data_IF_908731083913
#
_entry.id   IF_908731083913
#
_cell.length_a   1.000
_cell.length_b   1.000
_cell.length_c   1.000
_cell.angle_alpha   90.00
_cell.angle_beta   90.00
_cell.angle_gamma   90.00
#
_symmetry.space_group_name_H-M   'P 1'
#
loop_
_entity.id
_entity.type
_entity.pdbx_description
1 polymer ?
#
# COMPACT_ATOMS: atom_id res chain seq x y z
N UNK A 1 -3.64 -37.53 0.12
CA UNK A 1 -3.70 -37.71 1.42
C UNK A 1 -3.30 -36.60 2.43
N UNK A 2 -3.92 -35.24 2.43
CA UNK A 2 -3.46 -34.88 3.75
C UNK A 2 -4.42 -33.80 3.79
N UNK A 3 -5.81 -33.82 4.58
CA UNK A 3 -6.59 -33.13 4.83
C UNK A 3 -6.44 -31.76 5.58
N UNK A 4 -6.88 -30.43 5.68
CA UNK A 4 -7.44 -29.38 6.49
C UNK A 4 -7.71 -28.05 5.95
N UNK A 5 -8.16 -27.25 6.28
CA UNK A 5 -10.08 -27.18 7.30
C UNK A 5 -10.23 -25.57 6.64
N UNK A 6 -11.47 -25.66 6.70
CA UNK A 6 -12.26 -24.14 6.32
C UNK A 6 -12.02 -23.21 7.41
N UNK A 7 -12.03 -22.00 6.94
CA UNK A 7 -12.79 -20.62 7.76
C UNK A 7 -13.82 -20.43 6.97
N UNK A 8 -15.34 -20.53 7.44
CA UNK A 8 -16.21 -19.93 6.16
C UNK A 8 -17.10 -18.56 6.73
N UNK A 9 -17.26 -17.66 6.72
CA UNK A 9 -18.20 -16.44 7.33
C UNK A 9 -18.64 -15.70 6.80
N UNK A 10 -19.87 -14.78 6.55
CA UNK A 10 -21.32 -15.56 6.60
C UNK A 10 -22.35 -14.34 5.89
N UNK A 11 -23.62 -14.61 5.67
CA UNK A 11 -24.75 -13.53 5.22
C UNK A 11 -25.22 -12.80 5.62
N UNK A 12 -25.82 -11.68 4.55
CA UNK A 12 -27.05 -11.27 3.98
C UNK A 12 -27.06 -9.45 4.42
N UNK A 13 -28.34 -9.13 3.48
CA UNK A 13 -29.33 -8.20 2.85
C UNK A 13 -28.94 -7.08 4.26
N UNK A 14 -29.77 -5.61 3.94
CA UNK A 14 -30.91 -5.20 2.47
C UNK A 14 -30.42 -3.89 2.56
N UNK A 15 -30.67 -3.23 1.27
CA UNK A 15 -31.45 -1.76 0.31
C UNK A 15 -31.38 -0.60 1.13
N UNK A 16 -30.85 0.24 0.64
CA UNK A 16 -31.23 1.72 0.85
C UNK A 16 -29.90 3.03 -0.31
N UNK A 17 -30.15 3.03 -1.88
CA UNK A 17 -30.11 3.65 -2.36
C UNK A 17 -29.03 4.64 -3.07
N UNK A 18 -28.54 4.73 -4.34
CA UNK A 18 -27.74 5.67 -4.68
C UNK A 18 -26.75 6.39 -4.10
N UNK A 19 -25.70 6.74 -4.19
CA UNK A 19 -25.26 8.20 -4.43
C UNK A 19 -23.55 8.01 -5.01
N UNK A 20 -24.07 9.37 -6.30
CA UNK A 20 -22.79 10.09 -6.85
C UNK A 20 -21.48 9.96 -6.76
N UNK A 21 -20.44 9.99 -6.97
CA UNK A 21 -18.89 9.83 -7.38
C UNK A 21 -18.96 11.07 -6.45
N UNK A 22 -18.15 11.29 -5.24
CA UNK A 22 -17.86 12.00 -4.32
C UNK A 22 -16.23 12.44 -4.92
N UNK A 23 -15.72 13.09 -5.22
CA UNK A 23 -14.30 13.46 -5.05
C UNK A 23 -13.80 13.23 -3.62
N UNK A 24 -13.46 12.19 -3.47
CA UNK A 24 -12.09 12.12 -2.18
C UNK A 24 -12.17 13.41 -1.43
N UNK A 25 -12.11 14.62 -0.78
CA UNK A 25 -11.58 15.34 -0.13
C UNK A 25 -10.59 14.63 0.92
N UNK A 26 -9.29 15.27 0.42
CA UNK A 26 -8.49 15.04 0.59
C UNK A 26 -8.35 15.97 2.66
N UNK A 27 -8.21 15.06 3.18
CA UNK A 27 -7.83 15.75 4.92
C UNK A 27 -7.36 17.53 5.03
N UNK A 28 -7.95 17.98 5.41
CA UNK A 28 -7.15 19.66 5.64
C UNK A 28 -6.16 18.81 5.72
N UNK A 29 -4.88 19.27 5.18
CA UNK A 29 -3.33 19.68 6.02
C UNK A 29 -3.00 20.23 6.94
N UNK A 30 -2.22 18.97 7.81
CA UNK A 30 -1.96 19.36 9.16
C UNK A 30 -0.09 20.30 8.81
N UNK A 31 -0.43 21.60 8.93
CA UNK A 31 0.73 22.04 8.82
C UNK A 31 2.14 21.40 9.57
N UNK A 32 3.45 21.70 8.59
CA UNK A 32 4.63 21.06 8.44
C UNK A 32 5.08 21.99 9.98
N UNK A 33 5.55 21.17 11.26
CA UNK A 33 5.76 21.82 12.39
C UNK A 33 7.13 22.50 12.25
N UNK A 34 7.55 23.41 13.24
CA UNK A 34 8.96 24.12 12.88
C UNK A 34 10.34 22.85 13.10
N UNK A 35 9.76 21.23 13.57
CA UNK A 35 10.64 20.25 13.74
C UNK A 35 10.01 19.97 12.95
N UNK A 36 9.36 19.55 11.94
CA UNK A 36 9.51 18.47 10.82
C UNK A 36 8.48 17.66 10.45
N UNK A 37 7.56 16.70 9.46
CA UNK A 37 6.47 15.89 9.19
C UNK A 37 6.41 15.22 10.39
N UNK A 38 4.98 14.91 10.42
CA UNK A 38 4.87 13.73 11.31
C UNK A 38 5.48 12.37 10.98
N UNK A 39 5.16 11.24 11.63
CA UNK A 39 5.31 9.41 10.92
C UNK A 39 4.07 9.60 10.22
N UNK A 40 2.99 9.62 10.61
CA UNK A 40 1.77 10.17 10.33
C UNK A 40 0.57 10.43 10.94
N UNK A 41 -0.54 10.98 10.39
CA UNK A 41 -1.81 11.60 10.72
C UNK A 41 -2.21 11.10 12.27
N UNK A 42 -2.12 11.51 13.31
CA UNK A 42 -2.72 11.28 14.21
C UNK A 42 -4.40 10.64 14.39
N UNK A 43 -4.69 12.05 13.81
CA UNK A 43 -6.10 11.54 13.72
C UNK A 43 -6.75 10.97 12.45
N UNK A 44 -6.30 10.37 11.93
CA UNK A 44 -6.47 9.59 10.50
C UNK A 44 -6.07 8.47 10.51
N UNK A 45 -4.56 8.29 11.45
CA UNK A 45 -3.46 7.26 10.84
C UNK A 45 -2.86 7.26 9.37
N UNK A 46 -2.04 6.01 9.30
CA UNK A 46 -1.90 5.44 8.02
C UNK A 46 -3.29 5.51 6.89
N UNK A 47 -3.08 6.32 5.92
CA UNK A 47 -3.96 5.91 4.47
C UNK A 47 -3.31 5.83 3.61
N UNK A 48 -3.81 5.46 2.65
CA UNK A 48 -3.90 5.14 0.88
C UNK A 48 -3.37 6.76 0.29
N UNK A 49 -4.32 7.69 1.18
CA UNK A 49 -3.82 8.90 0.58
C UNK A 49 -2.55 9.37 0.77
N UNK A 50 -1.73 8.43 1.88
CA UNK A 50 -0.22 9.45 2.33
C UNK A 50 0.78 8.89 0.98
N UNK A 51 0.25 8.37 -0.26
CA UNK A 51 1.22 7.53 -1.20
C UNK A 51 0.73 8.20 -2.62
N UNK A 52 1.87 8.98 -2.90
CA UNK A 52 2.36 9.09 -4.24
C UNK A 52 3.49 8.85 -4.77
N UNK A 53 3.71 7.36 -5.73
CA UNK A 53 4.49 6.97 -5.82
C UNK A 53 4.70 8.07 -6.98
N UNK A 54 6.41 8.82 -7.72
CA UNK A 54 6.76 9.82 -8.54
C UNK A 54 8.07 9.13 -9.13
N UNK A 55 9.43 8.92 -8.81
CA UNK A 55 10.52 8.71 -9.41
C UNK A 55 11.04 7.22 -9.42
N UNK A 56 10.38 6.79 -7.98
CA UNK A 56 11.39 5.44 -7.78
C UNK A 56 10.30 4.17 -8.97
N UNK A 57 11.27 2.86 -9.05
CA UNK A 57 10.29 2.02 -9.89
C UNK A 57 9.61 1.26 -8.85
N UNK A 58 8.67 1.33 -8.09
CA UNK A 58 8.64 0.64 -6.69
C UNK A 58 7.18 0.64 -6.95
N UNK A 59 6.02 0.64 -7.67
CA UNK A 59 4.56 0.73 -8.12
C UNK A 59 3.80 -0.60 -7.13
N UNK A 60 4.94 -1.64 -7.00
CA UNK A 60 4.47 -3.24 -6.25
C UNK A 60 4.67 -2.49 -5.19
N UNK A 61 5.15 -1.84 -3.88
CA UNK A 61 5.43 -1.54 -2.79
C UNK A 61 4.50 -0.86 -2.49
N UNK A 62 4.33 0.66 -3.63
CA UNK A 62 3.48 1.82 -2.65
C UNK A 62 1.72 1.26 -3.02
N UNK A 63 1.51 0.46 -3.87
CA UNK A 63 -0.04 -0.39 -3.74
C UNK A 63 0.16 -1.58 -2.78
N UNK A 64 0.95 -2.27 -2.93
CA UNK A 64 1.19 -2.96 -1.17
C UNK A 64 1.06 -1.86 -0.10
N UNK A 65 1.55 -0.94 0.40
CA UNK A 65 1.29 0.01 0.98
C UNK A 65 0.22 0.82 1.26
N UNK A 66 -0.62 1.48 -0.01
CA UNK A 66 -2.04 1.37 -0.30
C UNK A 66 -3.27 0.42 0.41
N UNK A 67 -2.85 -0.91 -0.38
CA UNK A 67 -4.12 -2.10 -0.55
C UNK A 67 -3.53 -2.50 1.70
N UNK A 68 -2.97 -2.37 2.16
CA UNK A 68 -2.51 -2.00 3.35
C UNK A 68 -3.39 -1.08 3.93
N UNK A 69 -2.98 -0.28 4.02
CA UNK A 69 -3.96 1.01 5.00
C UNK A 69 -5.19 1.39 4.25
N UNK A 70 -5.33 0.85 3.33
CA UNK A 70 -7.11 0.99 3.29
C UNK A 70 -8.05 0.14 3.89
N UNK A 71 -6.90 -1.65 4.06
CA UNK A 71 -7.98 -2.45 4.46
C UNK A 71 -7.67 -2.33 6.73
N UNK A 72 -6.31 -1.83 7.05
CA UNK A 72 -6.13 -1.65 7.96
C UNK A 72 -5.33 -0.75 8.37
N UNK A 73 -5.32 0.71 8.68
CA UNK A 73 -4.33 1.61 8.88
C UNK A 73 -3.74 1.22 9.90
N UNK A 74 -4.38 1.01 11.06
CA UNK A 74 -3.65 0.25 12.20
C UNK A 74 -2.83 -0.81 12.44
N UNK A 75 -2.13 -2.07 11.00
CA UNK A 75 -1.74 -2.71 11.15
C UNK A 75 -0.57 -1.58 10.12
N UNK A 76 -0.43 -1.03 9.78
CA UNK A 76 0.92 -0.04 9.37
C UNK A 76 1.76 0.61 10.68
N UNK A 77 0.76 1.05 11.47
CA UNK A 77 1.23 1.65 12.71
C UNK A 77 2.22 0.05 13.70
N UNK A 78 0.90 -0.97 13.75
CA UNK A 78 1.66 -2.24 14.37
C UNK A 78 3.18 -2.41 13.69
N UNK A 79 3.70 -2.21 12.35
CA UNK A 79 5.31 -1.99 11.82
C UNK A 79 6.17 -1.85 12.39
N UNK A 80 5.70 -0.16 12.87
CA UNK A 80 6.57 0.83 13.88
C UNK A 80 7.14 0.22 15.45
N UNK A 81 8.43 -0.04 15.22
CA UNK A 81 8.40 -0.69 16.41
C UNK A 81 9.03 0.08 17.55
N UNK A 82 9.39 1.32 17.24
CA UNK A 82 10.12 2.67 18.37
C UNK A 82 10.11 3.43 17.15
N UNK A 83 10.26 4.93 18.31
CA UNK A 83 10.58 6.18 17.80
C UNK A 83 11.27 7.05 18.20
N UNK A 84 11.97 7.68 17.34
CA UNK A 84 12.75 8.87 17.83
C UNK A 84 12.03 10.23 17.79
N UNK A 85 11.39 10.70 18.39
CA UNK A 85 10.94 12.51 18.61
C UNK A 85 12.05 13.47 18.58
N UNK A 86 11.59 14.37 18.25
CA UNK A 86 11.96 15.61 18.54
C UNK A 86 11.62 16.66 19.36
N UNK A 87 12.85 16.91 20.19
CA UNK A 87 12.10 18.05 22.10
C UNK A 87 11.05 18.69 21.61
N UNK A 88 10.28 18.84 21.98
CA UNK A 88 9.74 18.32 23.09
C UNK A 88 9.16 17.01 22.76
N UNK A 89 8.89 16.37 23.66
CA UNK A 89 8.27 14.70 23.21
C UNK A 89 6.75 14.89 22.89
N UNK A 90 6.74 16.14 23.40
CA UNK A 90 5.02 16.18 22.97
C UNK A 90 4.74 16.53 21.35
N UNK A 91 5.96 16.55 20.75
CA UNK A 91 6.21 16.91 19.51
C UNK A 91 5.41 16.03 18.60
N UNK A 92 4.67 15.78 17.15
CA UNK A 92 4.39 15.04 16.14
C UNK A 92 5.21 14.71 15.70
N UNK A 93 6.11 15.51 15.82
CA UNK A 93 7.92 15.11 14.87
C UNK A 93 8.50 13.87 15.14
N UNK A 94 8.43 13.17 14.20
CA UNK A 94 9.58 12.17 14.61
C UNK A 94 10.60 11.93 13.56
N UNK A 95 11.95 11.93 14.21
CA UNK A 95 13.02 12.16 12.86
C UNK A 95 13.70 10.54 12.80
N UNK A 96 13.33 9.69 13.27
CA UNK A 96 13.47 8.43 13.11
C UNK A 96 12.38 7.50 13.96
N UNK A 97 12.69 6.10 12.52
CA UNK A 97 11.48 4.88 13.29
C UNK A 97 12.43 3.38 12.95
N UNK A 98 11.59 2.91 14.08
CA UNK A 98 12.17 1.52 13.58
C UNK A 98 11.42 0.61 13.18
N UNK A 99 11.45 0.06 11.87
CA UNK A 99 10.04 -0.91 11.18
C UNK A 99 10.55 -2.10 11.59
N UNK A 100 9.29 -3.13 11.64
CA UNK A 100 9.09 -5.10 11.31
C UNK A 100 9.40 -5.15 9.46
N UNK A 101 10.58 -5.52 8.73
CA UNK A 101 9.89 -5.86 8.04
C UNK A 101 10.42 -7.47 7.61
N UNK A 102 10.03 -8.55 6.80
CA UNK A 102 10.10 -9.26 6.55
C UNK A 102 10.85 -9.80 4.81
N UNK A 103 12.05 -10.80 4.72
CA UNK A 103 12.55 -11.04 3.92
C UNK A 103 11.24 -11.97 2.85
N UNK A 104 10.99 -11.75 2.11
CA UNK A 104 9.58 -11.62 0.88
C UNK A 104 9.58 -13.20 0.49
N UNK A 105 11.21 -13.84 0.81
CA UNK A 105 11.11 -15.44 -0.17
C UNK A 105 11.13 -16.46 1.32
N UNK A 106 11.80 -15.61 2.49
CA UNK A 106 12.04 -16.71 3.71
C UNK A 106 11.24 -16.69 4.57
N UNK A 107 10.49 -15.12 4.86
CA UNK A 107 9.63 -15.07 6.09
C UNK A 107 10.42 -14.63 7.54
N UNK A 108 11.59 -14.48 7.30
CA UNK A 108 12.63 -14.18 8.55
C UNK A 108 12.35 -12.46 8.39
N UNK A 109 11.96 -12.39 9.66
CA UNK A 109 11.64 -10.30 10.43
C UNK A 109 12.94 -10.20 10.56
N UNK A 110 13.51 -9.20 10.63
CA UNK A 110 14.14 -8.15 10.52
C UNK A 110 13.60 -6.40 11.14
N UNK A 111 14.45 -5.80 12.13
CA UNK A 111 14.09 -4.64 12.07
C UNK A 111 14.98 -3.60 12.20
N UNK A 112 13.87 -2.84 11.03
CA UNK A 112 15.34 -1.78 10.07
C UNK A 112 14.85 -0.64 10.51
N UNK A 113 15.88 0.32 11.08
CA UNK A 113 15.76 1.67 12.13
C UNK A 113 16.60 2.65 10.43
N UNK A 114 15.39 3.32 9.92
CA UNK A 114 14.78 4.59 9.08
C UNK A 114 15.27 5.93 10.28
N UNK A 115 16.15 6.38 9.73
CA UNK A 115 16.08 8.51 10.18
C UNK A 115 15.27 9.11 8.97
N UNK A 116 14.65 10.25 9.30
CA UNK A 116 14.27 11.07 8.14
C UNK A 116 14.80 11.56 7.15
N UNK A 117 16.13 11.89 7.48
CA UNK A 117 17.39 11.57 6.51
C UNK A 117 16.98 10.66 5.39
N UNK A 118 16.97 9.26 6.09
CA UNK A 118 17.11 7.70 4.72
C UNK A 118 15.66 8.48 3.44
N UNK A 119 14.52 9.10 3.99
CA UNK A 119 13.65 9.63 2.95
C UNK A 119 13.96 11.00 1.81
N UNK A 120 15.07 11.53 1.57
CA UNK A 120 15.15 12.47 0.94
C UNK A 120 15.77 12.12 0.04
N UNK A 121 16.52 11.41 -0.58
CA UNK A 121 17.20 10.07 -1.54
C UNK A 121 15.84 10.36 -2.35
N UNK A 122 15.77 10.50 -3.72
CA UNK A 122 14.35 10.62 -4.28
C UNK A 122 14.47 9.46 -5.28
N UNK A 123 14.22 8.67 -4.73
CA UNK A 123 14.14 7.45 -5.27
C UNK A 123 13.30 6.48 -4.24
N UNK A 124 11.71 7.42 -4.33
CA UNK A 124 10.59 6.38 -3.43
C UNK A 124 9.46 7.68 -3.56
N UNK A 125 8.56 7.05 -2.52
CA UNK A 125 7.19 8.44 -2.44
C UNK A 125 7.52 9.72 -2.43
N UNK A 126 8.16 9.92 -3.50
CA UNK A 126 8.82 11.34 -3.33
C UNK A 126 8.16 12.55 -3.98
N UNK A 127 6.87 12.86 -3.05
CA UNK A 127 6.32 13.96 -3.09
C UNK A 127 7.23 14.68 -1.52
N UNK A 128 7.59 15.49 -1.88
CA UNK A 128 8.08 16.68 -0.73
C UNK A 128 6.46 17.46 -0.04
N UNK A 129 5.89 17.56 -0.50
CA UNK A 129 4.43 17.77 -0.27
C UNK A 129 3.87 16.73 0.84
N UNK A 130 4.26 15.27 1.40
CA UNK A 130 3.38 14.52 1.85
C UNK A 130 3.53 15.31 3.79
N UNK A 131 2.52 15.44 4.05
CA UNK A 131 2.53 15.81 5.48
C UNK A 131 3.34 14.92 6.65
N UNK A 132 3.26 13.90 6.08
CA UNK A 132 3.40 12.33 6.96
C UNK A 132 4.62 11.70 5.98
N UNK A 133 5.37 11.14 7.00
CA UNK A 133 6.68 10.58 6.46
C UNK A 133 6.66 8.87 6.21
N UNK A 134 5.68 8.27 6.71
CA UNK A 134 5.46 6.79 6.64
C UNK A 134 5.84 5.75 5.58
N UNK A 135 5.02 6.59 4.43
CA UNK A 135 5.51 5.59 3.35
C UNK A 135 7.00 5.44 2.64
N UNK A 136 8.15 7.06 2.78
CA UNK A 136 8.81 6.83 2.56
C UNK A 136 10.17 6.42 3.80
N UNK A 137 9.47 6.07 5.05
CA UNK A 137 10.24 5.50 5.48
C UNK A 137 10.02 3.88 5.87
N UNK A 138 8.88 2.95 5.32
CA UNK A 138 8.52 2.16 5.01
C UNK A 138 9.58 1.47 3.81
N UNK A 139 9.98 2.40 2.71
CA UNK A 139 10.16 2.29 1.65
C UNK A 139 12.14 2.59 2.27
N UNK A 140 12.22 2.97 2.73
CA UNK A 140 13.93 3.45 3.52
C UNK A 140 14.22 1.98 3.67
N UNK A 141 13.21 1.56 4.99
CA UNK A 141 13.35 0.44 5.59
C UNK A 141 13.76 -1.32 4.41
N UNK A 142 12.54 -1.09 3.77
CA UNK A 142 12.87 -2.27 2.95
C UNK A 142 14.10 -2.12 1.89
N UNK A 143 14.87 -0.67 1.59
CA UNK A 143 15.41 -0.76 0.91
C UNK A 143 16.97 -1.35 1.73
N UNK A 144 17.15 -1.20 2.72
CA UNK A 144 17.76 -1.36 3.74
C UNK A 144 17.96 -2.65 4.31
N UNK A 145 16.78 -3.47 4.24
CA UNK A 145 16.77 -4.86 4.25
C UNK A 145 17.13 -5.58 3.00
N UNK A 146 17.16 -5.07 1.46
CA UNK A 146 17.44 -5.98 0.79
C UNK A 146 16.44 -6.86 0.53
N UNK A 147 16.59 -7.93 -0.19
CA UNK A 147 16.01 -9.18 -0.91
C UNK A 147 15.33 -9.27 -2.57
N UNK A 148 14.45 -9.52 -2.77
CA UNK A 148 13.98 -9.86 -3.97
C UNK A 148 13.02 -8.01 -4.68
N UNK A 149 13.56 -7.76 -5.47
CA UNK A 149 12.97 -6.87 -6.08
C UNK A 149 14.23 -5.23 -5.57
N UNK A 150 15.40 -5.51 -4.78
CA UNK A 150 16.11 -4.94 -4.61
C UNK A 150 17.70 -5.08 -4.74
N UNK A 151 18.06 -4.11 -5.19
CA UNK A 151 19.85 -4.12 -5.19
C UNK A 151 20.33 -3.54 -5.14
N UNK A 152 21.67 -3.85 -3.80
CA UNK A 152 22.39 -2.54 -3.45
C UNK A 152 21.84 -1.53 -2.94
N UNK A 153 20.86 -1.52 -1.90
CA UNK A 153 20.05 -0.71 -0.91
C UNK A 153 19.29 0.10 -2.32
N UNK A 154 19.11 -0.15 -3.48
CA UNK A 154 17.79 0.16 -4.25
C UNK A 154 16.68 -0.64 -4.95
N UNK A 155 15.92 0.47 -5.48
CA UNK A 155 14.39 -0.64 -6.00
C UNK A 155 15.19 -0.94 -7.56
N UNK A 156 15.03 -2.01 -7.76
CA UNK A 156 15.51 -2.68 -9.28
C UNK A 156 14.65 -1.94 -10.43
N UNK A 157 15.74 -1.50 -11.23
CA UNK A 157 14.97 -0.76 -12.33
C UNK A 157 13.53 -1.43 -13.16
N UNK A 158 13.48 -2.87 -13.16
CA UNK A 158 12.55 -3.46 -13.87
C UNK A 158 11.49 -3.57 -12.76
N UNK A 159 11.80 -2.99 -11.26
CA UNK A 159 10.57 -2.70 -10.50
C UNK A 159 10.47 -4.55 -9.64
N UNK A 160 9.37 -4.63 -8.98
CA UNK A 160 9.33 -6.03 -8.04
C UNK A 160 8.13 -6.19 -8.36
N UNK A 161 7.58 -7.29 -7.48
CA UNK A 161 6.21 -7.92 -7.73
C UNK A 161 5.31 -7.57 -5.95
N UNK A 162 3.92 -7.22 -6.42
CA UNK A 162 3.01 -6.79 -5.75
C UNK A 162 2.59 -7.71 -4.53
N UNK A 163 2.87 -9.08 -4.92
CA UNK A 163 2.88 -10.61 -3.40
C UNK A 163 3.98 -10.37 -2.91
N UNK A 164 5.06 -10.45 -3.25
CA UNK A 164 6.53 -10.25 -2.52
C UNK A 164 6.53 -8.64 -1.77
N UNK A 165 6.02 -7.61 -2.01
CA UNK A 165 5.75 -6.08 -1.09
C UNK A 165 4.82 -6.86 -0.40
N UNK A 166 3.55 -7.08 0.10
CA UNK A 166 3.01 -7.94 0.77
C UNK A 166 3.00 -8.78 1.73
N UNK A 167 4.42 -9.58 1.07
CA UNK A 167 5.34 -10.41 2.01
C UNK A 167 6.34 -9.37 3.20
N UNK A 168 6.73 -9.08 2.34
CA UNK A 168 7.63 -8.04 3.13
C UNK A 168 6.77 -6.88 4.21
N UNK A 169 5.98 -6.61 3.77
CA UNK A 169 5.46 -5.70 4.39
C UNK A 169 4.14 -6.80 6.14
N UNK A 170 3.73 -7.69 5.54
CA UNK A 170 3.24 -8.82 6.59
C UNK A 170 3.68 -9.41 7.21
N UNK A 171 4.95 -10.32 6.33
CA UNK A 171 5.28 -11.54 7.05
C UNK A 171 4.27 -12.93 6.69
N UNK A 172 3.14 -12.46 6.18
CA UNK A 172 2.33 -13.82 5.64
C UNK A 172 2.82 -13.78 4.15
N UNK A 173 2.43 -15.22 3.58
CA UNK A 173 3.05 -15.65 2.22
C UNK A 173 1.90 -15.07 1.46
N UNK A 174 2.37 -14.66 0.48
CA UNK A 174 1.32 -13.42 -0.43
C UNK A 174 0.70 -14.47 -1.52
N UNK A 175 -0.42 -14.63 -1.97
CA UNK A 175 -0.03 -15.52 -3.37
C UNK A 175 -0.47 -14.72 -4.83
N UNK A 176 0.10 -15.10 -5.58
CA UNK A 176 -0.16 -14.13 -7.21
C UNK A 176 -1.19 -15.77 -7.49
N UNK A 177 -2.51 -14.51 -8.43
CA UNK A 177 -3.22 -15.46 -9.33
C UNK A 177 -3.32 -15.18 -10.54
N UNK A 178 -3.53 -16.08 -11.05
CA UNK A 178 -3.29 -15.74 -12.95
C UNK A 178 -4.14 -16.73 -13.53
N UNK A 179 -5.16 -17.38 -12.54
CA UNK A 179 -6.49 -18.17 -13.32
C UNK A 179 -7.56 -17.34 -13.27
N UNK A 180 -7.86 -17.32 -14.63
CA UNK A 180 -9.11 -16.41 -14.60
C UNK A 180 -10.58 -17.00 -14.81
N UNK A 181 -10.37 -18.41 -13.83
CA UNK A 181 -11.93 -19.07 -13.68
C UNK A 181 -11.88 -18.66 -12.20
N UNK A 182 -11.19 -18.28 -11.43
CA UNK A 182 -11.28 -17.91 -10.09
C UNK A 182 -11.16 -16.60 -9.57
N UNK A 183 -10.07 -15.82 -10.16
CA UNK A 183 -9.64 -14.61 -9.80
C UNK A 183 -10.88 -13.47 -9.68
N UNK A 184 -11.99 -13.48 -10.59
CA UNK A 184 -13.38 -12.65 -10.06
C UNK A 184 -13.99 -12.81 -8.82
N UNK A 185 -14.14 -14.04 -8.85
CA UNK A 185 -14.99 -14.42 -6.99
C UNK A 185 -13.99 -14.65 -6.19
N UNK A 186 -12.84 -14.57 -6.58
CA UNK A 186 -11.85 -14.40 -4.87
C UNK A 186 -11.65 -12.59 -5.21
N UNK A 187 -11.61 -11.94 -5.79
CA UNK A 187 -11.80 -10.38 -6.05
C UNK A 187 -12.87 -10.07 -5.35
N UNK A 188 -13.89 -10.12 -5.53
CA UNK A 188 -15.60 -9.71 -5.26
C UNK A 188 -15.75 -10.57 -3.72
N UNK A 189 -15.64 -11.68 -3.22
CA UNK A 189 -15.13 -12.17 -2.22
C UNK A 189 -13.81 -11.22 -1.17
N UNK A 190 -13.06 -10.87 -1.49
CA UNK A 190 -11.57 -10.34 -0.81
C UNK A 190 -11.36 -8.84 -0.64
N UNK A 191 -11.69 -8.17 -1.96
CA UNK A 191 -11.64 -6.62 -2.17
C UNK A 191 -11.26 -5.76 -1.14
N UNK A 192 -12.73 -6.29 -0.02
CA UNK A 192 -13.07 -4.96 0.77
C UNK A 192 -12.29 -5.60 2.05
N UNK A 193 -11.89 -6.62 2.35
CA UNK A 193 -11.33 -7.21 3.67
C UNK A 193 -9.97 -7.63 3.53
N UNK A 194 -9.11 -7.52 2.40
CA UNK A 194 -8.06 -8.24 1.98
C UNK A 194 -7.19 -7.38 1.36
N UNK A 195 -5.80 -6.96 1.75
CA UNK A 195 -5.23 -6.68 0.56
C UNK A 195 -5.23 -7.00 -0.70
N UNK A 196 -5.15 -6.43 -2.09
CA UNK A 196 -5.01 -6.61 -2.96
C UNK A 196 -4.45 -5.93 -4.39
N UNK A 197 -3.32 -6.18 -4.33
CA UNK A 197 -2.56 -5.19 -5.45
C UNK A 197 -2.64 -6.31 -6.65
N UNK A 198 -2.80 -5.86 -8.17
CA UNK A 198 -2.98 -6.03 -9.08
C UNK A 198 -2.12 -5.11 -9.90
N UNK A 199 -1.52 -6.34 -10.79
CA UNK A 199 -0.20 -5.46 -11.82
C UNK A 199 -0.70 -5.94 -13.41
N UNK A 200 -0.35 -4.88 -14.30
CA UNK A 200 -0.59 -4.88 -15.79
C UNK A 200 0.83 -5.89 -15.90
N UNK A 201 0.73 -6.40 -16.65
CA UNK A 201 2.12 -7.69 -17.60
C UNK A 201 2.51 -6.93 -18.73
N UNK A 202 1.85 -6.45 -19.40
CA UNK A 202 2.10 -5.95 -20.85
C UNK A 202 1.40 -4.58 -20.84
N UNK A 203 1.05 -3.99 -22.07
CA UNK A 203 0.23 -2.87 -22.43
C UNK A 203 -1.11 -2.96 -22.11
N UNK A 204 -1.79 -1.86 -22.00
CA UNK A 204 -3.16 -2.12 -22.25
C UNK A 204 -3.68 -1.15 -22.85
N UNK A 205 -4.87 -0.86 -23.48
CA UNK A 205 -5.49 0.25 -23.62
C UNK A 205 -5.71 1.53 -22.82
N UNK A 206 -5.95 1.29 -21.69
CA UNK A 206 -6.29 1.95 -20.42
C UNK A 206 -4.99 2.25 -19.04
N UNK A 207 -5.10 1.56 -18.81
CA UNK A 207 -4.28 1.25 -17.74
C UNK A 207 -2.10 1.22 -18.33
N UNK A 208 -1.57 1.50 -17.43
CA UNK A 208 -0.39 1.93 -17.52
C UNK A 208 0.31 0.47 -17.54
N UNK A 209 1.40 0.06 -18.61
CA UNK A 209 2.10 -1.28 -18.80
C UNK A 209 3.14 -1.41 -17.58
N UNK A 210 3.30 -2.72 -17.13
CA UNK A 210 3.87 -3.16 -16.32
C UNK A 210 3.66 -2.80 -14.76
N UNK A 211 3.11 -2.09 -14.28
CA UNK A 211 2.50 -1.23 -13.55
C UNK A 211 1.62 -1.88 -12.60
N UNK A 212 1.72 -1.90 -11.07
CA UNK A 212 0.74 -2.14 -9.98
C UNK A 212 0.00 -1.13 -10.09
N UNK A 213 -1.12 -1.43 -8.96
CA UNK A 213 -2.42 -1.05 -8.65
C UNK A 213 -2.95 -1.57 -7.30
N UNK A 214 -3.16 -0.85 -6.74
CA UNK A 214 -4.61 -1.20 -5.35
C UNK A 214 -5.96 -1.53 -5.57
N UNK A 215 -6.52 -2.82 -5.88
CA UNK A 215 -8.22 -2.92 -5.83
C UNK A 215 -8.41 -2.05 -4.70
N UNK A 216 -9.12 -1.33 -4.96
CA UNK A 216 -10.14 -0.53 -3.98
C UNK A 216 -11.22 -1.38 -3.16
N UNK A 217 -12.91 -1.41 -4.64
CA UNK A 217 -13.82 -2.25 -3.81
C UNK A 217 -14.42 -2.82 -5.44
N UNK A 218 -15.40 -3.57 -5.48
CA UNK A 218 -15.91 -3.75 -6.31
C UNK A 218 -17.47 -3.12 -6.57
N UNK A 219 -17.77 -2.73 -7.43
CA UNK A 219 -19.29 -2.12 -7.41
C UNK A 219 -20.27 -3.35 -8.22
N UNK A 220 -20.99 -3.82 -7.82
CA UNK A 220 -22.28 -4.15 -8.78
C UNK A 220 -23.23 -2.67 -8.92
N UNK A 221 -23.40 -2.96 -10.44
CA UNK A 221 -23.99 -2.28 -11.03
C UNK A 221 -25.31 -2.51 -11.33
N UNK A 222 -25.54 -4.37 -10.79
CA UNK A 222 -27.42 -4.39 -10.68
C UNK A 222 -27.78 -5.29 -11.68
N UNK A 223 -27.33 -5.14 -13.16
CA UNK A 223 -28.23 -5.74 -14.24
C UNK A 223 -28.10 -7.42 -14.96
N UNK A 224 -26.43 -7.77 -14.30
CA UNK A 224 -26.14 -9.48 -14.46
C UNK A 224 -24.65 -9.35 -13.84
N UNK A 225 -24.14 -10.37 -13.75
CA UNK A 225 -22.85 -10.35 -13.36
C UNK A 225 -21.47 -10.35 -14.11
N UNK A 226 -22.11 -9.52 -15.57
CA UNK A 226 -21.13 -8.56 -16.10
C UNK A 226 -21.36 -6.97 -15.79
N UNK A 227 -21.87 -6.96 -15.44
CA UNK A 227 -21.94 -5.46 -15.23
C UNK A 227 -20.97 -5.10 -13.37
N UNK A 228 -20.71 -5.77 -12.61
CA UNK A 228 -19.53 -5.30 -11.52
C UNK A 228 -18.12 -4.35 -12.59
N UNK A 229 -18.19 -3.53 -11.52
CA UNK A 229 -16.69 -2.58 -11.87
C UNK A 229 -16.13 -2.88 -10.51
N UNK A 230 -14.78 -3.58 -11.02
CA UNK A 230 -13.48 -2.91 -10.11
C UNK A 230 -13.18 -1.33 -10.05
N UNK A 231 -13.17 -0.79 -8.79
CA UNK A 231 -12.53 0.57 -8.56
C UNK A 231 -10.90 0.09 -8.53
N UNK A 232 -9.75 0.85 -9.03
CA UNK A 232 -8.17 0.81 -8.52
C UNK A 232 -7.64 1.95 -8.64
N UNK A 233 -6.52 2.01 -7.42
CA UNK A 233 -6.14 3.12 -7.04
C UNK A 233 -4.80 2.87 -8.06
N UNK A 234 -4.38 3.86 -8.44
CA UNK A 234 -2.80 4.55 -9.34
C UNK A 234 -2.21 4.68 -8.42
N UNK A 235 -0.49 4.21 -7.99
CA UNK A 235 0.04 4.82 -6.91
C UNK A 235 0.74 6.15 -7.21
N UNK A 236 0.68 6.28 -8.36
CA UNK A 236 1.14 7.60 -8.96
C UNK A 236 -0.11 9.08 -8.76
N UNK A 237 -1.38 8.47 -8.28
CA UNK A 237 -2.41 9.19 -8.29
C UNK A 237 -3.15 9.84 -9.42
N UNK A 238 -4.12 10.39 -9.48
CA UNK A 238 -4.97 11.12 -10.33
C UNK A 238 -4.12 11.92 -11.48
N UNK A 239 -3.57 10.55 -12.83
CA UNK A 239 -2.51 11.27 -13.69
C UNK A 239 -3.81 11.83 -14.57
N UNK A 240 -4.09 12.39 -15.17
CA UNK A 240 -4.68 12.99 -16.04
C UNK A 240 -5.02 12.50 -17.70
N UNK A 241 -4.63 11.62 -17.60
CA UNK A 241 -4.45 10.34 -19.00
C UNK A 241 -3.78 9.07 -18.00
N UNK A 242 -4.10 8.42 -17.96
CA UNK A 242 -3.29 7.08 -18.14
C UNK A 242 -3.52 6.34 -19.85
N UNK A 243 -2.95 6.07 -20.39
CA UNK A 243 -1.35 5.59 -20.41
C UNK A 243 -0.54 6.78 -19.58
#
# INVERSE_FOLDING_TARGET
MLSLTKIICLTALTSGQLVLAKPLFLPKPITTTAYGPALYDPTTGPTCADIKQTTAPDCWLASAMCALAKCNGGFITSLIVDKTQVHPATSLSVTGATFKIWDPDTLVRTDQKVVLADTATGDGNDDSSIYVWWPSGLQAAVKKHGGSGITNGKFDVNGGYGFKALSYLTGYEATYEMDSSTWWGNLVAHVDSTPIVMCTKSDTDVLVSAHCYTAMTVTDNGDSDDTRTLRLHNPWGDTKNYK
#
